data_IF_815177145880
#
_entry.id   IF_815177145880
#
_cell.length_a   1.000
_cell.length_b   1.000
_cell.length_c   1.000
_cell.angle_alpha   90.00
_cell.angle_beta   90.00
_cell.angle_gamma   90.00
#
_symmetry.space_group_name_H-M   'P 1'
#
loop_
_entity.id
_entity.type
_entity.pdbx_description
1 polymer ?
#
# COMPACT_ATOMS: atom_id res chain seq x y z
N UNK A 1 -6.13 -24.48 13.83
CA UNK A 1 -6.04 -24.11 12.37
C UNK A 1 -5.23 -22.83 12.25
N UNK A 2 -4.38 -22.50 13.44
CA UNK A 2 -3.52 -21.54 13.14
C UNK A 2 -2.48 -21.73 14.57
N UNK A 3 -3.18 -22.27 15.67
CA UNK A 3 -2.55 -22.49 16.54
C UNK A 3 -2.07 -23.43 16.78
N UNK A 4 -2.22 -24.68 15.85
CA UNK A 4 -1.98 -26.06 15.60
C UNK A 4 -0.64 -25.81 14.86
N UNK A 5 -0.05 -24.39 13.91
CA UNK A 5 0.53 -24.35 13.21
C UNK A 5 2.03 -23.58 13.53
N UNK A 6 1.35 -23.01 14.59
CA UNK A 6 2.23 -21.69 15.43
C UNK A 6 1.78 -21.73 16.85
N UNK A 7 1.90 -22.95 17.32
CA UNK A 7 1.47 -23.05 18.63
C UNK A 7 1.56 -22.11 19.63
N UNK A 8 2.91 -20.78 19.73
CA UNK A 8 2.98 -20.27 20.87
C UNK A 8 3.21 -18.59 20.24
N UNK A 9 2.64 -18.29 19.07
CA UNK A 9 2.81 -16.97 18.23
C UNK A 9 1.79 -16.11 19.02
N UNK A 10 1.16 -16.95 19.99
CA UNK A 10 -0.87 -15.92 20.51
C UNK A 10 -1.62 -15.00 19.21
N UNK A 11 -1.39 -15.54 18.39
CA UNK A 11 -2.14 -15.33 17.06
C UNK A 11 -3.47 -15.58 17.49
N UNK A 12 -4.54 -14.92 17.55
CA UNK A 12 -6.13 -15.41 17.35
C UNK A 12 -6.16 -14.71 15.99
N UNK A 13 -6.74 -15.92 14.95
CA UNK A 13 -6.85 -15.92 13.51
C UNK A 13 -8.09 -14.69 13.21
N UNK A 14 -8.89 -14.63 13.93
CA UNK A 14 -10.05 -13.48 13.33
C UNK A 14 -9.34 -12.16 13.49
N UNK A 15 -8.79 -11.50 14.17
CA UNK A 15 -8.04 -10.07 14.58
C UNK A 15 -6.68 -10.08 13.72
N UNK A 16 -6.18 -11.15 13.50
CA UNK A 16 -4.84 -11.03 12.42
C UNK A 16 -5.36 -10.85 11.24
N UNK A 17 -6.68 -11.86 10.88
CA UNK A 17 -7.08 -11.03 9.31
C UNK A 17 -7.30 -10.33 9.25
N UNK A 18 -8.54 -9.55 10.17
CA UNK A 18 -8.85 -8.20 10.11
C UNK A 18 -7.74 -6.97 10.35
N UNK A 19 -7.02 -7.12 10.88
CA UNK A 19 -5.53 -6.44 10.79
C UNK A 19 -5.06 -6.18 9.64
N UNK A 20 -4.50 -7.63 8.84
CA UNK A 20 -4.07 -7.53 7.30
C UNK A 20 -4.67 -7.01 6.61
N UNK A 21 -6.42 -6.88 6.50
CA UNK A 21 -7.06 -6.52 5.44
C UNK A 21 -7.38 -5.14 5.71
N UNK A 22 -7.10 -4.58 6.72
CA UNK A 22 -7.24 -3.13 7.04
C UNK A 22 -5.70 -2.53 6.24
N UNK A 23 -4.75 -3.04 6.56
CA UNK A 23 -3.57 -2.51 5.80
C UNK A 23 -3.63 -2.76 4.82
N UNK A 24 -3.81 -3.58 4.06
CA UNK A 24 -4.61 -4.00 2.71
C UNK A 24 -5.35 -2.95 1.88
N UNK A 25 -6.30 -2.30 2.95
CA UNK A 25 -6.99 -1.71 2.00
C UNK A 25 -7.09 -0.29 2.04
N UNK A 26 -5.43 0.19 3.20
CA UNK A 26 -4.73 1.06 3.21
C UNK A 26 -4.11 1.32 2.06
N UNK A 27 -3.35 0.08 1.93
CA UNK A 27 -2.09 -0.01 1.10
C UNK A 27 -2.39 0.21 -0.69
N UNK A 28 -3.96 -0.48 -0.69
CA UNK A 28 -4.28 -0.46 -2.11
C UNK A 28 -5.23 1.27 -2.04
N UNK A 29 -5.46 1.75 -1.11
CA UNK A 29 -5.67 3.25 -1.51
C UNK A 29 -5.19 4.27 -2.05
N UNK A 30 -3.89 4.28 -1.29
CA UNK A 30 -2.16 5.02 -1.24
C UNK A 30 -2.24 4.85 -3.57
N UNK A 31 -2.27 3.80 -3.17
CA UNK A 31 -1.61 3.25 -4.81
C UNK A 31 -2.34 3.56 -5.68
N UNK A 32 -3.85 3.32 -5.15
CA UNK A 32 -5.46 3.44 -6.04
C UNK A 32 -5.21 5.42 -6.69
N UNK A 33 -4.69 6.38 -5.11
CA UNK A 33 -4.81 7.64 -5.38
C UNK A 33 -3.86 7.79 -6.09
N UNK A 34 -2.51 7.18 -6.40
CA UNK A 34 -1.05 7.57 -7.32
C UNK A 34 -1.25 7.63 -8.65
N UNK A 35 -2.37 6.29 -9.09
CA UNK A 35 -2.18 6.16 -10.53
C UNK A 35 -3.94 6.82 -10.69
N UNK A 36 -4.54 7.20 -9.94
CA UNK A 36 -6.13 7.65 -10.36
C UNK A 36 -6.70 9.42 -10.02
N UNK A 37 -4.53 9.88 -9.46
CA UNK A 37 -4.85 11.52 -9.16
C UNK A 37 -5.37 12.34 -10.24
N UNK A 38 -6.05 13.38 -9.75
CA UNK A 38 -6.27 14.48 -10.96
C UNK A 38 -4.98 15.20 -11.18
N UNK A 39 -5.31 15.67 -12.38
CA UNK A 39 -4.58 15.87 -13.72
C UNK A 39 -2.78 15.44 -13.91
N UNK A 40 -3.15 13.97 -14.51
CA UNK A 40 -1.80 13.31 -14.79
C UNK A 40 -0.88 13.23 -13.34
N UNK A 41 -1.29 12.35 -12.48
CA UNK A 41 -0.26 12.60 -11.36
C UNK A 41 0.99 11.39 -11.42
N UNK A 42 1.56 11.99 -12.63
CA UNK A 42 2.89 11.39 -12.97
C UNK A 42 3.57 9.68 -12.58
N UNK A 43 2.02 9.19 -12.26
CA UNK A 43 2.87 7.73 -11.87
C UNK A 43 1.70 6.92 -12.70
N UNK A 44 2.87 6.05 -13.18
CA UNK A 44 2.54 4.70 -14.01
C UNK A 44 2.52 3.16 -12.93
N UNK A 45 1.86 2.49 -13.58
CA UNK A 45 2.20 1.00 -12.71
C UNK A 45 2.56 0.08 -13.88
N UNK A 46 3.46 -0.14 -13.56
CA UNK A 46 4.53 -1.59 -14.02
C UNK A 46 3.84 -2.72 -14.22
N UNK A 47 3.57 -3.50 -15.13
CA UNK A 47 2.81 -4.62 -15.18
C UNK A 47 3.78 -5.67 -14.87
N UNK A 48 4.67 -6.19 -15.59
CA UNK A 48 5.85 -6.95 -15.00
C UNK A 48 6.48 -6.56 -13.72
N UNK A 49 6.98 -5.61 -13.06
CA UNK A 49 8.07 -5.92 -12.13
C UNK A 49 6.35 -5.95 -10.31
N UNK A 50 4.73 -5.44 -11.09
CA UNK A 50 3.98 -5.21 -9.96
C UNK A 50 4.02 -3.91 -9.31
N UNK A 51 4.75 -2.94 -9.97
CA UNK A 51 5.37 -1.81 -8.55
C UNK A 51 4.53 -0.10 -9.87
N UNK A 52 4.74 0.72 -8.44
CA UNK A 52 4.22 2.12 -9.09
C UNK A 52 5.60 3.09 -9.48
N UNK A 53 5.67 3.50 -10.65
CA UNK A 53 6.84 4.07 -11.50
C UNK A 53 6.25 5.35 -11.72
N UNK A 54 7.52 6.45 -11.80
CA UNK A 54 7.61 7.71 -12.10
C UNK A 54 8.97 8.31 -12.24
N UNK A 55 9.10 9.06 -12.70
CA UNK A 55 10.45 10.16 -13.01
C UNK A 55 10.42 10.27 -11.28
N UNK A 56 11.63 11.01 -10.93
CA UNK A 56 12.28 11.45 -9.92
C UNK A 56 11.81 12.87 -9.70
N UNK A 57 11.31 13.25 -10.25
CA UNK A 57 10.27 14.77 -10.32
C UNK A 57 9.29 14.52 -9.54
N UNK A 58 8.80 13.68 -9.76
CA UNK A 58 7.01 13.03 -9.86
C UNK A 58 7.16 12.34 -8.28
N UNK A 59 7.89 11.68 -7.74
CA UNK A 59 8.13 11.06 -6.34
C UNK A 59 8.71 12.28 -5.59
N UNK A 60 9.41 13.53 -5.80
CA UNK A 60 9.57 14.36 -5.16
C UNK A 60 8.33 15.25 -4.85
N UNK A 61 8.00 15.89 -5.97
CA UNK A 61 6.51 16.95 -5.63
C UNK A 61 5.61 15.98 -4.72
N UNK A 62 5.39 14.87 -5.07
CA UNK A 62 4.29 13.88 -4.41
C UNK A 62 4.94 13.61 -2.33
N UNK A 63 6.22 13.33 -2.44
CA UNK A 63 6.45 13.24 -1.45
C UNK A 63 6.61 14.84 -0.17
N UNK A 64 6.85 15.77 -0.59
CA UNK A 64 6.74 17.32 -0.59
C UNK A 64 5.32 17.44 0.03
N UNK A 65 4.72 17.12 -1.09
CA UNK A 65 3.18 17.70 -0.47
C UNK A 65 2.94 16.68 0.65
N UNK A 66 2.96 15.62 0.66
CA UNK A 66 2.99 14.91 2.01
C UNK A 66 3.88 15.32 3.30
N UNK A 67 4.38 16.02 3.32
CA UNK A 67 5.49 16.79 4.19
C UNK A 67 4.49 17.92 4.60
N UNK A 68 3.87 18.65 3.94
CA UNK A 68 3.60 19.62 4.01
C UNK A 68 2.03 19.69 4.21
N UNK A 69 1.23 18.79 4.54
CA UNK A 69 -0.11 18.46 5.17
C UNK A 69 0.16 18.16 6.36
#
# INVERSE_FOLDING_TARGET
MLEKVLPNAMLKAKPNLESRIRTLKRDWAIVYNMLSGKDNSGFGWDEHRQLVIAEDVVWNSYITNIIEE
#
